data_IF_758581963499
#
_entry.id   IF_758581963499
#
_cell.length_a   1.000
_cell.length_b   1.000
_cell.length_c   1.000
_cell.angle_alpha   90.00
_cell.angle_beta   90.00
_cell.angle_gamma   90.00
#
_symmetry.space_group_name_H-M   'P 1'
#
loop_
_entity.id
_entity.type
_entity.pdbx_description
1 polymer ?
#
# COMPACT_ATOMS: atom_id res chain seq x y z
N UNK A 1 -25.73 -9.10 -36.03
CA UNK A 1 -24.54 -10.14 -35.98
C UNK A 1 -23.65 -10.36 -35.41
N UNK A 2 -23.60 -10.81 -34.16
CA UNK A 2 -22.77 -10.35 -32.92
C UNK A 2 -21.10 -10.82 -33.39
N UNK A 3 -19.98 -10.12 -32.83
CA UNK A 3 -19.41 -11.01 -31.76
C UNK A 3 -18.53 -9.92 -30.87
N UNK A 4 -18.14 -10.31 -30.16
CA UNK A 4 -18.08 -10.41 -28.18
C UNK A 4 -16.74 -10.64 -27.77
N UNK A 5 -15.72 -9.83 -27.78
CA UNK A 5 -14.83 -10.32 -26.45
C UNK A 5 -14.26 -8.82 -25.88
N UNK A 6 -14.81 -8.64 -24.97
CA UNK A 6 -14.29 -9.77 -23.64
C UNK A 6 -12.96 -8.80 -23.03
N UNK A 7 -13.25 -8.15 -21.93
CA UNK A 7 -11.91 -7.26 -20.96
C UNK A 7 -12.08 -6.22 -20.07
N UNK A 8 -13.01 -6.61 -19.05
CA UNK A 8 -12.99 -6.14 -17.98
C UNK A 8 -11.88 -5.89 -17.18
N UNK A 9 -11.43 -4.77 -17.25
CA UNK A 9 -9.89 -4.50 -16.43
C UNK A 9 -9.90 -2.71 -16.56
N UNK A 10 -9.88 -1.97 -15.45
CA UNK A 10 -9.27 -2.27 -14.43
C UNK A 10 -10.12 -1.15 -13.39
N UNK A 11 -10.60 -1.45 -12.69
CA UNK A 11 -11.43 0.04 -11.66
C UNK A 11 -11.97 -0.99 -10.36
N UNK A 12 -11.58 -2.28 -10.11
CA UNK A 12 -12.23 -2.81 -9.40
C UNK A 12 -11.16 -3.98 -8.85
N UNK A 13 -9.91 -3.96 -8.86
CA UNK A 13 -9.04 -5.16 -8.54
C UNK A 13 -8.42 -4.54 -7.06
N UNK A 14 -9.73 -4.68 -6.00
CA UNK A 14 -9.84 -5.40 -5.05
C UNK A 14 -9.21 -3.53 -4.04
N UNK A 15 -9.47 -3.02 -3.46
CA UNK A 15 -9.24 -2.10 -2.22
C UNK A 15 -9.52 -3.57 -1.23
N UNK A 16 -8.53 -4.56 -1.19
CA UNK A 16 -8.31 -5.96 -0.28
C UNK A 16 -7.57 -4.47 0.75
N UNK A 17 -8.66 -4.28 1.55
CA UNK A 17 -8.33 -3.78 3.03
C UNK A 17 -7.23 -4.49 3.48
N UNK A 18 -5.92 -3.95 3.22
CA UNK A 18 -4.87 -5.23 3.83
C UNK A 18 -4.59 -4.08 5.08
N UNK A 19 -5.60 -4.96 6.38
CA UNK A 19 -5.86 -3.66 7.47
C UNK A 19 -4.74 -4.55 8.37
N UNK A 20 -3.30 -3.53 8.42
CA UNK A 20 -2.56 -4.04 10.04
C UNK A 20 -3.60 -3.55 11.06
N UNK A 21 -3.66 -4.39 12.14
CA UNK A 21 -4.22 -4.32 13.36
C UNK A 21 -5.32 -2.68 13.39
N UNK A 22 -6.39 -2.86 13.96
CA UNK A 22 -7.30 -1.41 13.51
C UNK A 22 -6.60 -0.15 14.16
N UNK A 23 -6.28 -0.43 15.22
CA UNK A 23 -5.70 0.50 16.37
C UNK A 23 -4.68 1.45 15.51
N UNK A 24 -3.49 0.43 14.87
CA UNK A 24 -2.46 0.86 14.72
C UNK A 24 -2.74 1.99 13.33
N UNK A 25 -3.70 1.28 12.40
CA UNK A 25 -3.87 1.97 10.91
C UNK A 25 -4.65 3.54 11.56
N UNK A 26 -5.19 3.77 12.11
CA UNK A 26 -5.56 4.87 13.02
C UNK A 26 -4.46 5.84 13.03
N UNK A 27 -3.54 5.08 13.45
CA UNK A 27 -2.05 6.17 13.68
C UNK A 27 -1.63 6.54 12.63
N UNK A 28 -1.23 5.49 11.99
CA UNK A 28 -0.47 5.58 10.44
C UNK A 28 -1.20 6.87 9.79
N UNK A 29 -2.75 7.05 9.72
CA UNK A 29 -3.88 8.04 8.94
C UNK A 29 -3.68 9.37 9.86
N UNK A 30 -2.99 9.24 11.44
CA UNK A 30 -3.11 10.33 11.76
C UNK A 30 -1.71 11.07 11.64
N UNK A 31 -0.58 10.31 11.48
CA UNK A 31 0.61 10.27 11.20
C UNK A 31 0.55 11.04 9.48
N UNK A 32 -0.24 10.70 8.27
CA UNK A 32 0.19 11.15 7.07
C UNK A 32 -0.72 12.49 6.93
N UNK A 33 -2.31 12.50 7.66
CA UNK A 33 -3.05 13.42 7.86
C UNK A 33 -2.02 14.85 8.58
N UNK A 34 -0.69 14.97 10.01
CA UNK A 34 -0.38 15.64 10.83
C UNK A 34 1.17 16.19 9.49
N UNK A 35 1.78 15.20 8.66
CA UNK A 35 2.52 15.30 7.89
C UNK A 35 2.29 16.32 6.90
N UNK A 36 1.02 16.57 6.71
CA UNK A 36 0.63 17.63 5.80
C UNK A 36 0.45 16.92 3.98
N UNK A 37 0.46 15.74 4.16
CA UNK A 37 0.69 15.31 2.36
C UNK A 37 -1.18 15.60 1.64
N UNK A 38 -0.50 17.16 0.82
CA UNK A 38 -1.46 17.12 -0.04
C UNK A 38 -2.14 16.44 -0.89
N UNK A 39 -1.30 15.33 -1.62
CA UNK A 39 -1.35 14.69 -2.80
C UNK A 39 -1.40 13.10 -2.17
N UNK A 40 -2.50 12.68 -2.42
CA UNK A 40 -2.98 11.17 -2.05
C UNK A 40 -2.57 10.56 -1.28
N UNK A 41 -3.15 11.33 0.03
CA UNK A 41 -2.75 10.97 1.41
C UNK A 41 -2.64 9.12 1.54
N UNK A 42 -4.45 8.42 1.27
CA UNK A 42 -4.44 7.17 0.88
C UNK A 42 -3.03 6.52 0.60
N UNK A 43 -2.93 6.61 -0.16
CA UNK A 43 -1.40 5.93 -0.96
C UNK A 43 -0.15 6.36 0.07
N UNK A 44 -0.16 6.50 0.26
CA UNK A 44 0.97 6.73 1.72
C UNK A 44 0.70 6.17 2.34
N UNK A 45 -0.48 6.23 3.45
CA UNK A 45 -1.12 5.33 4.19
C UNK A 45 -0.64 3.86 4.00
N UNK A 46 -1.47 3.53 2.93
CA UNK A 46 -0.79 1.66 2.00
C UNK A 46 0.58 1.86 2.10
N UNK A 47 1.42 2.66 1.84
CA UNK A 47 2.86 2.02 1.45
C UNK A 47 3.50 2.15 3.07
N UNK A 48 3.00 2.99 3.77
CA UNK A 48 3.02 2.52 5.31
C UNK A 48 3.05 1.88 6.00
N UNK A 49 1.79 0.77 5.85
CA UNK A 49 1.09 0.25 5.98
C UNK A 49 1.85 -0.97 5.76
N UNK A 50 2.28 -1.20 4.41
CA UNK A 50 3.03 -2.08 3.81
C UNK A 50 4.37 -2.12 4.19
N UNK A 51 4.71 -1.66 4.58
CA UNK A 51 6.48 -1.89 4.98
C UNK A 51 6.24 -2.47 6.57
N UNK A 52 5.25 -1.76 7.11
CA UNK A 52 5.54 -2.38 8.70
C UNK A 52 4.71 -3.95 8.65
N UNK A 53 4.14 -4.33 7.54
CA UNK A 53 3.61 -5.71 7.53
C UNK A 53 4.89 -6.53 7.22
N UNK A 54 5.11 -6.22 6.18
CA UNK A 54 7.17 -6.59 5.77
C UNK A 54 7.74 -6.95 7.22
N UNK A 55 8.36 -5.67 7.81
CA UNK A 55 8.99 -5.70 9.09
C UNK A 55 8.34 -6.87 9.84
N UNK A 56 6.77 -6.97 10.50
CA UNK A 56 6.36 -8.01 11.13
C UNK A 56 6.28 -9.33 10.60
N UNK A 57 6.63 -9.83 9.29
CA UNK A 57 6.64 -10.73 8.22
C UNK A 57 8.04 -11.06 8.89
N UNK A 58 8.90 -10.85 9.46
CA UNK A 58 10.25 -11.10 9.91
C UNK A 58 11.31 -11.37 8.45
N UNK A 59 10.67 -10.43 7.63
CA UNK A 59 11.58 -10.47 6.15
C UNK A 59 12.84 -9.55 6.36
N UNK A 60 14.18 -10.26 5.64
CA UNK A 60 15.04 -10.51 6.15
C UNK A 60 15.70 -8.76 5.68
N UNK A 61 16.52 -8.36 6.56
CA UNK A 61 17.23 -7.17 6.06
C UNK A 61 17.70 -6.97 4.61
N UNK A 62 18.52 -7.86 4.37
CA UNK A 62 18.56 -7.99 2.91
C UNK A 62 17.44 -7.86 1.97
N UNK A 63 15.97 -8.28 1.74
CA UNK A 63 14.86 -7.80 1.38
C UNK A 63 14.17 -6.91 1.62
N UNK A 64 14.48 -6.13 2.60
CA UNK A 64 14.19 -4.61 3.32
C UNK A 64 15.14 -3.84 2.03
N UNK A 65 16.20 -4.04 2.10
CA UNK A 65 17.10 -3.00 1.38
C UNK A 65 17.07 -3.02 -0.06
N UNK A 66 16.69 -4.56 -0.67
CA UNK A 66 16.34 -4.84 -1.90
C UNK A 66 15.43 -3.67 -2.12
N UNK A 67 14.13 -3.30 -1.84
CA UNK A 67 13.00 -2.67 -1.82
C UNK A 67 13.52 -1.18 -1.38
N UNK A 68 14.23 -0.71 -0.52
CA UNK A 68 14.51 0.37 -0.47
C UNK A 68 15.54 0.78 -1.89
N UNK A 69 16.53 0.25 -2.34
CA UNK A 69 17.04 0.47 -3.21
C UNK A 69 16.15 0.94 -4.51
N UNK A 70 15.30 0.04 -4.73
CA UNK A 70 14.23 -0.10 -6.10
C UNK A 70 13.40 1.13 -5.94
N UNK A 71 13.01 1.30 -4.61
CA UNK A 71 12.65 3.05 -4.61
C UNK A 71 13.10 4.12 -4.43
N UNK A 72 14.44 4.28 -4.38
CA UNK A 72 15.61 5.24 -4.67
C UNK A 72 15.81 5.49 -5.69
N UNK A 73 15.77 4.43 -6.87
CA UNK A 73 16.47 4.96 -8.58
C UNK A 73 15.08 5.24 -9.16
#
# INVERSE_FOLDING_TARGET
MEDFTGGTTHGQRARQQWTVDPPFNTRVRELVRDWGTEKSPELIEEMIVTALRIARDQMSVADLKLINRSVKE
#
